data_IF_184319832582
#
_entry.id   IF_184319832582
#
_cell.length_a   1.000
_cell.length_b   1.000
_cell.length_c   1.000
_cell.angle_alpha   90.00
_cell.angle_beta   90.00
_cell.angle_gamma   90.00
#
_symmetry.space_group_name_H-M   'P 1'
#
loop_
_entity.id
_entity.type
_entity.pdbx_description
1 polymer ?
#
# COMPACT_ATOMS: atom_id res chain seq x y z
N UNK A 1 -4.18 9.75 13.19
CA UNK A 1 -5.62 10.15 13.47
C UNK A 1 -4.86 10.56 15.51
N UNK A 2 -5.31 11.86 15.22
CA UNK A 2 -4.90 12.86 16.34
C UNK A 2 -5.84 11.85 17.49
N UNK A 3 -4.87 11.23 18.88
CA UNK A 3 -5.53 11.49 19.94
C UNK A 3 -6.49 11.88 21.35
N UNK A 4 -6.89 11.80 21.73
CA UNK A 4 -7.41 12.80 23.38
C UNK A 4 -6.19 13.14 24.19
N UNK A 5 -5.45 12.48 23.68
CA UNK A 5 -4.29 13.54 24.91
C UNK A 5 -3.29 14.56 23.84
N UNK A 6 -3.60 14.57 22.36
CA UNK A 6 -2.95 15.47 21.79
C UNK A 6 -2.55 17.19 22.36
N UNK A 7 -3.77 17.14 23.33
CA UNK A 7 -3.96 18.76 23.59
C UNK A 7 -3.22 18.82 24.97
N UNK A 8 -2.79 17.52 25.48
CA UNK A 8 -2.98 18.00 27.02
C UNK A 8 -1.38 17.79 27.65
N UNK A 9 -0.94 19.56 26.89
CA UNK A 9 0.49 20.48 27.12
C UNK A 9 1.02 19.98 28.83
N UNK A 10 0.20 19.65 29.75
CA UNK A 10 0.56 19.35 30.95
C UNK A 10 1.35 18.03 31.16
N UNK A 11 0.41 16.96 30.32
CA UNK A 11 1.15 15.60 30.39
C UNK A 11 2.97 15.68 30.74
N UNK A 12 3.58 14.87 32.05
CA UNK A 12 4.93 14.84 31.98
C UNK A 12 5.15 14.16 30.62
N UNK A 13 6.71 14.18 30.01
CA UNK A 13 7.22 13.59 28.92
C UNK A 13 7.34 12.32 29.57
N UNK A 14 6.83 10.96 29.06
CA UNK A 14 7.52 9.64 29.09
C UNK A 14 8.64 9.59 28.47
N UNK A 15 9.62 9.13 28.71
CA UNK A 15 11.25 9.41 28.22
C UNK A 15 11.31 7.40 27.89
N UNK A 16 11.35 6.97 27.17
CA UNK A 16 11.15 5.58 26.30
C UNK A 16 12.90 5.63 25.88
N UNK A 17 13.98 4.81 26.77
CA UNK A 17 15.01 4.40 26.80
C UNK A 17 15.19 2.98 25.89
N UNK A 18 14.02 2.58 25.46
CA UNK A 18 14.08 0.85 25.34
C UNK A 18 14.57 0.88 23.76
N UNK A 19 15.09 1.74 23.40
CA UNK A 19 15.61 2.03 21.39
C UNK A 19 16.94 2.75 21.61
N UNK A 20 17.73 2.37 21.42
CA UNK A 20 19.23 2.85 21.42
C UNK A 20 19.46 3.59 19.80
N UNK A 21 18.88 2.49 18.55
CA UNK A 21 19.23 3.06 16.98
C UNK A 21 17.94 2.69 16.47
N UNK A 22 17.67 3.60 16.04
CA UNK A 22 16.42 3.69 14.19
C UNK A 22 16.90 4.26 13.48
N UNK A 23 17.46 3.17 12.55
CA UNK A 23 18.22 3.77 11.31
C UNK A 23 17.75 2.84 9.89
N UNK A 24 17.28 3.68 8.85
CA UNK A 24 16.83 3.17 7.36
C UNK A 24 17.90 2.57 6.69
N UNK A 25 17.96 1.61 6.32
CA UNK A 25 18.55 0.42 5.74
C UNK A 25 18.61 0.30 4.12
N UNK A 26 18.97 0.94 3.33
CA UNK A 26 18.44 0.50 1.92
C UNK A 26 19.30 -0.69 1.04
N UNK A 27 18.27 -1.44 0.62
CA UNK A 27 18.45 -2.87 -0.20
C UNK A 27 17.58 -2.77 -1.50
N UNK A 28 18.54 -2.90 -2.68
CA UNK A 28 18.70 -2.67 -3.85
C UNK A 28 18.47 -4.07 -4.95
N UNK A 29 17.68 -3.91 -5.85
CA UNK A 29 17.58 -5.04 -6.96
C UNK A 29 18.79 -5.84 -7.10
N UNK A 30 19.42 -6.69 -7.42
CA UNK A 30 20.15 -7.44 -8.52
C UNK A 30 20.33 -7.54 -9.44
N UNK A 31 19.55 -6.71 -10.53
CA UNK A 31 19.25 -6.06 -12.14
C UNK A 31 19.26 -4.95 -11.71
N UNK A 32 19.91 -3.83 -12.90
CA UNK A 32 20.10 -3.05 -13.39
C UNK A 32 18.93 -2.32 -14.47
N UNK A 33 18.45 -3.27 -15.23
CA UNK A 33 17.01 -3.03 -16.20
C UNK A 33 15.85 -3.29 -15.43
N UNK A 34 14.97 -2.59 -15.57
CA UNK A 34 14.05 -2.74 -15.03
C UNK A 34 12.50 -3.00 -16.29
N UNK A 35 13.03 -1.94 -16.99
CA UNK A 35 12.19 -1.09 -18.44
C UNK A 35 11.51 -2.43 -19.24
N UNK A 36 11.99 -3.54 -19.68
CA UNK A 36 10.84 -4.08 -19.89
C UNK A 36 9.62 -4.89 -18.92
N UNK A 37 8.54 -5.13 -19.86
CA UNK A 37 7.77 -5.48 -19.37
C UNK A 37 7.85 -7.15 -18.77
N UNK A 38 7.07 -7.53 -17.79
CA UNK A 38 7.42 -8.69 -17.06
C UNK A 38 8.59 -8.96 -16.50
N UNK A 39 9.21 -8.31 -16.48
CA UNK A 39 10.50 -8.11 -15.70
C UNK A 39 10.77 -8.49 -14.08
N UNK A 40 10.67 -9.61 -13.63
CA UNK A 40 10.68 -9.77 -12.07
C UNK A 40 11.83 -8.51 -11.31
N UNK A 41 11.78 -8.28 -10.47
CA UNK A 41 12.45 -7.15 -9.79
C UNK A 41 12.24 -7.43 -8.32
N UNK A 42 13.33 -8.99 -7.57
CA UNK A 42 13.26 -9.65 -6.42
C UNK A 42 14.03 -8.42 -5.63
N UNK A 43 13.74 -8.35 -4.38
CA UNK A 43 14.93 -7.27 -3.49
C UNK A 43 15.14 -8.06 -1.97
N UNK A 44 15.79 -9.25 -2.04
CA UNK A 44 16.14 -9.76 -0.87
C UNK A 44 16.62 -8.94 0.17
N UNK A 45 16.40 -9.09 1.60
CA UNK A 45 16.81 -8.90 2.88
C UNK A 45 17.58 -9.97 3.59
N UNK A 46 18.79 -10.96 3.63
CA UNK A 46 19.43 -11.64 3.68
C UNK A 46 19.84 -11.80 4.89
N UNK A 47 19.94 -10.79 6.09
CA UNK A 47 20.68 -10.17 6.68
C UNK A 47 19.70 -11.07 8.36
N UNK A 48 20.66 -12.15 8.93
CA UNK A 48 20.03 -12.84 9.92
C UNK A 48 20.45 -12.11 11.41
N UNK A 49 19.30 -12.36 12.33
CA UNK A 49 19.50 -11.77 13.73
C UNK A 49 19.54 -10.15 13.75
N UNK A 50 18.96 -9.29 12.91
CA UNK A 50 18.21 -8.00 12.91
C UNK A 50 16.72 -7.65 13.28
N UNK A 51 16.67 -6.71 14.06
CA UNK A 51 15.52 -6.55 14.31
C UNK A 51 15.02 -5.60 13.21
N UNK A 52 14.12 -5.71 12.57
CA UNK A 52 13.10 -4.71 11.45
C UNK A 52 11.76 -4.45 11.62
N UNK A 53 11.75 -3.02 11.04
CA UNK A 53 10.19 -2.89 11.34
C UNK A 53 9.51 -2.62 9.90
N UNK A 54 8.63 -3.51 9.26
CA UNK A 54 8.25 -3.44 8.03
C UNK A 54 7.31 -2.47 8.02
N UNK A 55 6.53 -2.17 9.19
CA UNK A 55 5.24 -1.09 9.20
C UNK A 55 5.72 0.52 8.72
N UNK A 56 7.04 0.39 8.86
CA UNK A 56 7.91 2.00 8.25
C UNK A 56 8.73 1.53 7.21
N UNK A 57 8.36 0.64 6.56
CA UNK A 57 9.44 0.14 5.32
C UNK A 57 8.99 1.63 3.87
N UNK A 58 9.61 1.39 3.26
CA UNK A 58 8.85 1.77 1.97
C UNK A 58 10.10 1.95 0.81
N UNK A 59 9.43 2.11 -0.35
CA UNK A 59 10.08 1.76 -1.71
C UNK A 59 10.50 2.84 -1.98
N UNK A 60 11.76 3.23 -2.58
CA UNK A 60 12.10 4.50 -3.32
C UNK A 60 12.27 3.94 -5.15
N UNK A 61 11.75 4.39 -5.18
CA UNK A 61 11.71 4.35 -7.22
C UNK A 61 11.98 6.08 -7.58
N UNK A 62 13.22 5.76 -8.79
CA UNK A 62 14.22 6.57 -8.96
C UNK A 62 14.20 6.36 -10.52
N UNK A 63 13.61 7.17 -11.70
CA UNK A 63 13.74 7.12 -13.37
C UNK A 63 13.12 8.09 -13.70
N UNK A 64 13.26 8.15 -15.05
CA UNK A 64 12.84 9.67 -15.89
C UNK A 64 12.01 9.12 -17.36
N UNK A 65 10.61 10.13 -17.00
CA UNK A 65 9.75 10.24 -18.32
C UNK A 65 10.36 10.87 -19.50
N UNK A 66 10.81 10.07 -20.60
CA UNK A 66 10.92 10.31 -21.97
C UNK A 66 10.29 10.18 -22.91
N UNK A 67 9.73 11.25 -24.15
CA UNK A 67 9.41 10.31 -25.09
C UNK A 67 9.68 9.43 -25.60
N UNK A 68 8.96 8.56 -26.53
CA UNK A 68 9.29 7.05 -26.75
C UNK A 68 10.47 7.08 -27.46
N UNK A 69 11.05 8.21 -28.75
CA UNK A 69 12.18 8.30 -28.87
C UNK A 69 13.44 8.50 -28.16
N UNK A 70 13.21 8.69 -26.68
CA UNK A 70 14.55 8.61 -26.00
C UNK A 70 14.90 10.62 -25.78
N UNK A 71 13.61 11.26 -26.14
CA UNK A 71 14.20 12.65 -25.91
C UNK A 71 13.53 13.34 -25.13
N UNK A 72 13.75 14.31 -24.54
CA UNK A 72 13.12 15.44 -23.11
C UNK A 72 11.74 15.98 -24.08
N UNK A 73 10.92 15.51 -22.61
CA UNK A 73 9.59 16.74 -23.06
C UNK A 73 10.09 18.29 -22.59
N UNK A 74 9.08 19.21 -23.42
CA UNK A 74 9.33 20.48 -23.29
C UNK A 74 8.53 21.11 -21.92
N UNK A 75 8.47 22.29 -21.68
CA UNK A 75 7.69 23.02 -20.58
C UNK A 75 6.07 22.79 -21.12
N UNK A 76 6.13 23.47 -22.34
CA UNK A 76 4.65 23.46 -22.63
C UNK A 76 4.01 21.94 -23.34
N UNK A 77 4.60 21.08 -23.60
CA UNK A 77 4.53 19.26 -23.32
C UNK A 77 3.10 19.23 -22.29
N UNK A 78 1.98 19.22 -22.12
CA UNK A 78 1.04 18.36 -21.68
C UNK A 78 1.11 17.24 -21.26
N UNK A 79 2.08 16.71 -20.33
CA UNK A 79 2.41 15.20 -19.96
C UNK A 79 2.65 15.40 -18.17
N UNK A 80 2.47 13.89 -18.05
CA UNK A 80 2.87 13.63 -16.45
C UNK A 80 2.12 12.35 -16.33
N UNK A 81 2.89 11.92 -14.65
CA UNK A 81 2.35 10.38 -14.50
C UNK A 81 1.24 11.03 -13.83
N UNK A 82 0.38 9.78 -13.31
CA UNK A 82 -1.13 9.96 -13.28
C UNK A 82 -0.90 9.74 -11.54
N UNK A 83 -1.90 9.79 -10.69
CA UNK A 83 -2.23 10.32 -9.39
C UNK A 83 -1.26 8.45 -9.26
N UNK A 84 -0.89 8.48 -8.02
CA UNK A 84 0.38 7.30 -7.56
C UNK A 84 0.45 6.30 -8.73
N UNK A 85 0.99 7.23 -9.98
CA UNK A 85 0.89 6.68 -11.28
C UNK A 85 2.90 4.84 -10.94
N UNK A 86 3.42 5.84 -9.95
CA UNK A 86 4.73 4.60 -10.05
C UNK A 86 3.81 3.04 -9.57
N UNK A 87 3.05 2.96 -9.09
CA UNK A 87 1.99 1.54 -8.54
C UNK A 87 1.73 1.00 -9.89
N UNK A 88 1.21 1.84 -10.99
CA UNK A 88 0.91 1.50 -12.36
C UNK A 88 2.26 0.88 -13.38
N UNK A 89 3.27 0.82 -13.16
CA UNK A 89 4.63 0.28 -13.92
C UNK A 89 4.70 -0.81 -13.20
N UNK A 90 3.52 -1.06 -12.53
CA UNK A 90 3.83 -2.53 -11.83
C UNK A 90 2.92 -3.62 -11.72
N UNK A 91 2.99 -4.81 -12.42
CA UNK A 91 1.27 -5.66 -12.54
C UNK A 91 0.82 -6.04 -11.02
N UNK A 92 2.55 -6.08 -10.22
CA UNK A 92 1.86 -7.26 -9.27
C UNK A 92 3.10 -7.03 -7.89
N UNK A 93 2.89 -7.15 -6.73
CA UNK A 93 3.37 -6.81 -5.90
C UNK A 93 3.29 -8.20 -4.89
N UNK A 94 4.72 -8.86 -4.56
CA UNK A 94 4.53 -9.52 -3.58
C UNK A 94 5.61 -9.63 -2.85
N UNK A 95 4.92 -9.79 -1.08
CA UNK A 95 6.06 -9.53 -0.19
C UNK A 95 6.11 -11.26 0.70
N UNK A 96 7.51 -11.35 0.81
CA UNK A 96 7.41 -12.87 1.35
C UNK A 96 8.72 -12.74 2.78
N UNK A 97 8.47 -13.37 3.56
CA UNK A 97 9.36 -13.30 5.27
C UNK A 97 9.78 -15.25 5.66
N UNK A 98 10.65 -15.21 5.38
CA UNK A 98 11.11 -16.23 5.37
C UNK A 98 11.04 -17.25 4.29
N UNK A 99 10.75 -16.93 2.94
CA UNK A 99 10.19 -17.62 1.95
C UNK A 99 8.76 -18.57 1.76
N UNK A 100 8.17 -18.05 2.74
CA UNK A 100 6.80 -18.02 2.66
C UNK A 100 6.04 -16.63 2.38
N UNK A 101 5.35 -17.02 1.42
CA UNK A 101 3.82 -15.65 1.20
C UNK A 101 3.25 -15.26 1.93
N UNK A 102 3.79 -13.99 2.39
CA UNK A 102 2.53 -13.33 3.01
C UNK A 102 1.07 -12.68 1.78
N UNK A 103 1.69 -12.13 1.13
CA UNK A 103 0.32 -10.90 0.53
C UNK A 103 0.88 -11.32 -0.79
N UNK A 104 0.05 -11.09 -1.65
CA UNK A 104 -0.06 -10.59 -3.27
C UNK A 104 -0.88 -9.95 -3.44
N UNK A 105 -0.36 -8.68 -4.29
CA UNK A 105 -1.11 -7.64 -4.80
C UNK A 105 -1.10 -7.63 -6.08
N UNK A 106 -2.15 -8.36 -6.74
CA UNK A 106 -2.50 -7.95 -8.55
C UNK A 106 -3.15 -6.66 -8.75
N UNK A 107 -2.86 -6.55 -10.29
CA UNK A 107 -3.27 -4.59 -10.71
C UNK A 107 -2.84 -3.35 -9.72
N UNK A 108 -1.82 -3.63 -9.78
CA UNK A 108 -0.85 -2.82 -8.21
C UNK A 108 -1.11 -1.32 -8.11
N UNK A 109 -1.39 -0.66 -9.30
CA UNK A 109 -1.81 0.45 -9.24
C UNK A 109 -2.97 0.99 -9.39
N UNK A 110 -4.32 0.68 -9.71
CA UNK A 110 -5.60 0.39 -9.53
C UNK A 110 -6.09 -0.09 -7.77
N UNK A 111 -5.40 -1.09 -7.50
CA UNK A 111 -5.83 -1.44 -6.19
C UNK A 111 -5.36 -1.05 -5.03
N UNK A 112 -4.18 -0.36 -5.22
CA UNK A 112 -3.55 0.82 -4.38
C UNK A 112 -3.82 2.26 -4.36
N UNK A 113 -4.43 2.45 -5.62
CA UNK A 113 -5.13 4.00 -5.85
C UNK A 113 -6.51 3.87 -5.28
N UNK A 114 -7.20 2.89 -5.34
CA UNK A 114 -8.84 3.04 -4.73
C UNK A 114 -8.56 2.62 -3.08
N UNK A 115 -7.75 1.87 -2.57
CA UNK A 115 -7.11 1.64 -1.50
C UNK A 115 -7.24 3.39 -0.86
N UNK A 116 -6.12 3.95 -1.47
CA UNK A 116 -5.67 5.85 -0.90
C UNK A 116 -6.87 6.41 -0.91
N UNK A 117 -7.97 6.33 -2.04
CA UNK A 117 -9.12 7.60 -2.15
C UNK A 117 -9.95 6.79 -0.86
N UNK A 118 -9.85 5.71 -0.42
CA UNK A 118 -10.80 5.54 0.56
C UNK A 118 -10.02 5.40 1.94
N UNK A 119 -8.88 5.75 2.08
CA UNK A 119 -8.03 6.00 3.50
C UNK A 119 -7.87 7.43 3.58
N UNK A 120 -7.47 7.92 2.59
CA UNK A 120 -6.61 9.12 2.57
C UNK A 120 -7.37 10.15 2.72
N UNK A 121 -8.04 10.92 3.65
CA UNK A 121 -8.59 12.22 3.49
C UNK A 121 -8.19 13.64 2.97
N UNK A 122 -8.62 14.64 1.67
CA UNK A 122 -8.52 15.35 0.73
C UNK A 122 -7.45 15.98 1.32
N UNK A 123 -6.99 16.58 2.27
CA UNK A 123 -6.13 17.41 3.07
C UNK A 123 -4.24 16.52 2.73
N UNK A 124 -4.50 15.40 2.42
CA UNK A 124 -3.27 14.54 2.32
C UNK A 124 -2.63 14.89 1.63
N UNK A 125 -3.29 15.14 -0.12
CA UNK A 125 -2.34 15.98 -1.01
C UNK A 125 -1.60 17.03 -0.71
N UNK A 126 -2.07 17.93 0.13
CA UNK A 126 -1.90 19.13 0.52
C UNK A 126 -0.41 18.59 1.54
N UNK A 127 0.16 18.04 2.24
CA UNK A 127 1.15 17.75 3.19
C UNK A 127 1.86 16.76 2.83
N UNK A 128 1.78 15.65 2.21
CA UNK A 128 3.14 14.82 2.36
C UNK A 128 2.24 13.98 0.93
N UNK A 129 1.44 13.94 0.45
CA UNK A 129 0.52 12.99 -0.88
C UNK A 129 1.66 13.32 -1.90
N UNK A 130 2.32 14.75 -1.99
CA UNK A 130 3.47 14.69 -3.42
C UNK A 130 4.81 13.86 -3.41
N UNK A 131 5.00 13.95 -1.99
CA UNK A 131 6.05 13.03 -1.76
C UNK A 131 6.42 11.14 -2.36
N UNK A 132 4.53 11.14 -2.43
CA UNK A 132 4.40 9.68 -3.29
C UNK A 132 3.59 9.57 -4.08
N UNK A 133 3.35 10.98 -5.25
CA UNK A 133 2.83 11.50 -6.25
C UNK A 133 1.60 11.65 -5.78
N UNK A 134 1.18 11.27 -5.43
CA UNK A 134 -0.72 11.74 -4.83
C UNK A 134 -1.12 13.16 -4.81
N UNK A 135 -1.82 13.74 -5.65
CA UNK A 135 -2.40 14.87 -5.76
C UNK A 135 -3.73 14.41 -7.10
N UNK A 136 -4.97 14.50 -6.70
CA UNK A 136 -5.74 14.26 -7.44
C UNK A 136 -6.06 14.98 -8.71
N UNK A 137 -6.90 14.63 -9.51
CA UNK A 137 -6.69 15.35 -11.04
C UNK A 137 -8.30 16.11 -10.17
N UNK A 138 -8.17 17.71 -10.79
CA UNK A 138 -9.73 18.24 -10.64
C UNK A 138 -10.49 17.67 -12.07
N UNK A 139 -9.74 17.59 -12.85
CA UNK A 139 -10.74 17.50 -14.48
C UNK A 139 -10.06 16.10 -14.88
N UNK A 140 -10.98 15.79 -15.78
CA UNK A 140 -10.55 14.40 -16.74
C UNK A 140 -9.70 15.03 -17.66
N UNK A 141 -9.46 16.05 -18.26
CA UNK A 141 -8.43 16.88 -19.29
C UNK A 141 -7.36 16.58 -18.71
N UNK A 142 -6.20 15.90 -19.57
CA UNK A 142 -4.22 16.43 -19.32
C UNK A 142 -4.58 18.22 -19.45
N UNK A 143 -4.59 18.70 -18.92
CA UNK A 143 -4.47 19.88 -19.54
C UNK A 143 -3.69 20.82 -17.94
N UNK A 144 -2.89 21.57 -18.07
CA UNK A 144 -1.57 22.26 -17.29
C UNK A 144 -2.70 23.75 -16.98
N UNK A 145 -3.63 24.30 -17.54
CA UNK A 145 -4.37 25.59 -17.15
C UNK A 145 -5.57 25.62 -16.19
N UNK A 146 -6.20 23.88 -16.56
CA UNK A 146 -7.92 24.06 -15.65
C UNK A 146 -7.72 22.51 -14.93
N UNK A 147 -6.54 21.55 -14.91
CA UNK A 147 -6.41 20.51 -13.80
C UNK A 147 -5.53 20.57 -13.20
N UNK A 148 -5.34 20.82 -11.96
CA UNK A 148 -4.99 21.31 -10.88
C UNK A 148 -3.53 20.24 -10.57
N UNK A 149 -4.38 19.26 -10.05
CA UNK A 149 -3.32 18.02 -10.16
C UNK A 149 -2.40 17.43 -11.18
N UNK A 150 -3.12 17.40 -12.55
CA UNK A 150 -2.30 17.41 -13.58
C UNK A 150 -0.61 18.38 -13.30
N UNK A 151 -1.21 20.05 -13.50
CA UNK A 151 -0.56 20.76 -13.58
C UNK A 151 0.63 20.26 -12.51
N UNK A 152 0.20 20.27 -11.23
CA UNK A 152 1.22 20.13 -9.42
C UNK A 152 2.61 19.11 -10.24
N UNK A 153 1.42 17.76 -10.60
CA UNK A 153 2.90 16.94 -11.08
C UNK A 153 3.69 16.79 -12.23
N UNK A 154 2.95 18.07 -13.04
CA UNK A 154 3.72 18.29 -14.12
C UNK A 154 4.72 19.19 -14.10
N UNK A 155 4.58 19.89 -13.29
CA UNK A 155 5.66 21.18 -12.70
C UNK A 155 6.60 20.31 -12.27
N UNK A 156 6.57 19.89 -11.40
CA UNK A 156 7.32 18.51 -10.61
C UNK A 156 8.35 17.31 -11.35
N UNK A 157 7.27 17.29 -12.38
CA UNK A 157 8.22 16.12 -12.77
C UNK A 157 8.84 16.92 -14.31
N UNK A 158 8.62 18.09 -15.21
CA UNK A 158 9.12 18.19 -16.19
C UNK A 158 9.59 19.72 -15.59
N UNK A 159 8.86 20.99 -15.56
CA UNK A 159 9.26 22.02 -15.78
C UNK A 159 10.53 22.49 -14.41
N UNK A 160 10.70 21.93 -12.94
CA UNK A 160 11.21 22.07 -12.02
C UNK A 160 12.66 21.32 -11.83
N UNK A 161 12.70 20.15 -12.54
CA UNK A 161 13.99 19.17 -12.28
C UNK A 161 14.50 19.97 -13.34
N UNK A 162 15.84 20.20 -12.95
CA UNK A 162 17.17 20.90 -13.93
C UNK A 162 17.19 19.53 -15.45
N UNK A 163 17.15 18.02 -14.70
CA UNK A 163 16.67 17.27 -16.33
C UNK A 163 15.50 16.82 -16.23
N UNK A 164 15.14 17.28 -17.25
CA UNK A 164 13.16 17.22 -17.26
C UNK A 164 12.97 15.63 -17.25
N UNK A 165 11.64 15.02 -16.96
CA UNK A 165 10.97 14.16 -16.57
C UNK A 165 11.73 13.52 -15.63
N UNK A 166 13.08 13.42 -14.98
CA UNK A 166 13.64 12.88 -13.63
C UNK A 166 12.65 12.67 -12.70
N UNK A 167 12.94 12.15 -11.55
CA UNK A 167 11.39 11.81 -10.49
C UNK A 167 12.57 11.25 -9.66
N UNK A 168 12.05 11.23 -8.06
CA UNK A 168 12.36 10.13 -7.09
C UNK A 168 11.47 10.49 -5.97
N UNK A 169 10.73 9.27 -5.57
CA UNK A 169 9.50 9.18 -5.24
C UNK A 169 9.45 7.50 -4.40
N UNK A 170 8.97 7.56 -3.30
CA UNK A 170 8.54 6.90 -1.82
C UNK A 170 7.29 6.58 -1.82
N UNK A 171 7.09 5.40 -1.70
CA UNK A 171 5.98 4.41 -1.77
C UNK A 171 6.12 3.31 -0.18
N UNK A 172 5.27 3.94 0.95
CA UNK A 172 5.42 3.01 2.24
C UNK A 172 4.71 1.77 2.03
N UNK A 173 5.41 0.63 2.38
CA UNK A 173 4.72 -0.77 2.55
C UNK A 173 3.59 -0.78 2.98
N UNK A 174 2.87 0.18 3.60
CA UNK A 174 2.11 0.52 4.52
C UNK A 174 0.15 0.90 3.61
N UNK A 175 1.39 0.88 2.23
CA UNK A 175 0.23 1.43 1.21
C UNK A 175 0.10 0.05 0.40
N UNK A 176 0.22 -0.86 0.18
CA UNK A 176 0.70 -1.83 -0.50
C UNK A 176 -0.06 -2.96 0.52
N UNK A 177 0.74 -3.22 1.02
CA UNK A 177 0.62 -4.60 1.98
C UNK A 177 -0.06 -4.55 3.48
N UNK A 178 -1.08 -5.10 3.30
CA UNK A 178 -2.25 -5.10 4.72
C UNK A 178 -1.00 -5.35 6.37
N UNK A 179 -0.42 -6.52 6.62
CA UNK A 179 0.35 -6.68 6.97
C UNK A 179 1.26 -5.71 7.44
N UNK A 180 2.19 -4.88 6.80
CA UNK A 180 2.30 -3.47 6.78
C UNK A 180 1.86 -2.79 7.17
N UNK A 181 0.75 -2.55 7.38
CA UNK A 181 -0.21 -1.31 7.59
C UNK A 181 -0.63 -1.83 9.29
N UNK A 182 -1.13 -3.29 9.50
CA UNK A 182 -1.62 -3.84 10.80
C UNK A 182 0.02 -3.94 11.72
N UNK A 183 0.53 -4.43 11.66
CA UNK A 183 1.67 -5.37 12.45
C UNK A 183 2.49 -3.93 12.55
N UNK A 184 2.71 -3.32 13.76
CA UNK A 184 3.52 -2.14 13.96
C UNK A 184 4.54 -2.29 15.17
N UNK A 185 4.95 -3.82 15.13
CA UNK A 185 6.15 -4.50 16.34
C UNK A 185 7.35 -5.27 15.14
N UNK A 186 8.38 -5.09 16.05
CA UNK A 186 9.45 -5.26 14.87
C UNK A 186 9.44 -7.39 15.19
N UNK A 187 10.29 -7.58 13.79
CA UNK A 187 10.32 -8.63 13.32
C UNK A 187 11.96 -8.73 13.55
N UNK A 188 11.88 -10.31 14.46
CA UNK A 188 13.33 -10.78 14.54
C UNK A 188 13.95 -11.62 13.87
N UNK A 189 14.84 -11.66 12.98
CA UNK A 189 15.81 -12.89 12.53
C UNK A 189 15.22 -13.20 11.18
N UNK A 190 13.91 -12.94 10.75
CA UNK A 190 13.41 -13.28 9.57
C UNK A 190 13.92 -12.83 8.25
N UNK A 191 14.02 -13.32 7.15
CA UNK A 191 14.49 -12.63 5.50
C UNK A 191 13.07 -12.36 5.01
N UNK A 192 13.77 -10.94 4.72
CA UNK A 192 11.87 -10.25 3.77
C UNK A 192 12.69 -10.13 2.20
N UNK A 193 11.61 -10.76 1.72
CA UNK A 193 11.95 -10.61 0.02
C UNK A 193 10.66 -10.14 -0.41
N UNK A 194 10.97 -8.73 -1.47
CA UNK A 194 9.82 -8.16 -1.88
C UNK A 194 10.16 -8.17 -3.52
N UNK A 195 8.84 -8.69 -3.84
CA UNK A 195 8.91 -9.10 -5.46
C UNK A 195 8.29 -8.25 -6.44
N UNK A 196 8.33 -7.29 -7.12
CA UNK A 196 7.46 -6.25 -8.00
C UNK A 196 7.59 -7.25 -9.44
N UNK A 197 6.18 -7.13 -10.20
CA UNK A 197 6.50 -7.14 -11.91
C UNK A 197 6.42 -6.13 -12.53
N UNK A 198 7.15 -6.09 -13.67
CA UNK A 198 7.22 -4.77 -14.29
C UNK A 198 5.84 -4.61 -15.03
N UNK A 199 4.97 -3.85 -15.68
CA UNK A 199 4.05 -3.89 -16.40
C UNK A 199 4.49 -2.73 -18.00
N UNK A 200 3.92 -2.34 -18.50
CA UNK A 200 3.63 -1.39 -19.89
C UNK A 200 2.91 0.21 -18.67
N UNK A 201 3.83 1.06 -19.53
CA UNK A 201 4.13 2.41 -18.78
C UNK A 201 2.75 3.17 -19.15
N UNK A 202 1.97 2.55 -19.98
CA UNK A 202 0.53 3.34 -21.15
C UNK A 202 -0.57 3.93 -19.90
N UNK A 203 -0.60 2.71 -18.57
CA UNK A 203 -1.43 3.25 -17.75
C UNK A 203 -1.00 4.33 -16.49
N UNK A 204 0.42 4.74 -16.48
CA UNK A 204 0.85 5.90 -15.78
C UNK A 204 1.18 6.89 -16.19
N UNK A 205 1.03 7.32 -17.72
CA UNK A 205 1.01 8.53 -18.19
C UNK A 205 -0.08 8.80 -18.86
N UNK A 206 -0.12 10.38 -18.15
CA UNK A 206 -1.67 11.01 -18.75
C UNK A 206 -0.76 11.98 -19.77
N UNK A 207 -1.42 12.08 -20.37
CA UNK A 207 -0.99 13.46 -21.88
C UNK A 207 -1.91 13.41 -22.34
N UNK A 208 -2.09 14.95 -23.12
CA UNK A 208 -3.01 15.58 -23.97
C UNK A 208 -3.39 14.73 -25.44
N UNK A 209 -4.05 14.86 -26.23
CA UNK A 209 -3.85 14.53 -27.52
C UNK A 209 -3.02 15.29 -28.30
N UNK A 210 -2.31 14.51 -28.79
CA UNK A 210 -1.41 15.11 -30.20
C UNK A 210 0.08 15.04 -29.49
N UNK A 211 0.03 15.18 -27.45
CA UNK A 211 1.75 15.03 -27.20
C UNK A 211 1.92 14.04 -27.52
N UNK A 212 3.51 13.68 -27.36
CA UNK A 212 3.99 12.83 -28.43
C UNK A 212 3.64 11.45 -26.74
N UNK A 213 4.08 10.12 -27.22
CA UNK A 213 4.32 9.34 -26.74
C UNK A 213 5.01 9.00 -25.79
N UNK A 214 5.04 8.56 -24.06
CA UNK A 214 5.71 8.87 -23.20
C UNK A 214 6.43 6.73 -23.03
N UNK A 215 7.27 7.06 -22.02
CA UNK A 215 8.66 5.88 -21.89
C UNK A 215 9.10 6.18 -20.79
N UNK A 216 8.55 5.38 -19.17
CA UNK A 216 8.96 5.51 -18.29
C UNK A 216 10.65 4.75 -18.03
N UNK A 217 11.92 5.28 -17.78
CA UNK A 217 13.00 4.72 -17.47
C UNK A 217 13.41 4.35 -15.99
N UNK A 218 13.09 3.36 -15.47
CA UNK A 218 13.48 3.23 -13.86
C UNK A 218 15.17 3.58 -14.18
N UNK A 219 15.48 3.88 -13.24
CA UNK A 219 17.13 3.99 -12.99
C UNK A 219 17.92 3.40 -11.09
N UNK A 220 16.54 3.42 -10.26
CA UNK A 220 16.38 2.36 -9.38
C UNK A 220 15.46 2.08 -9.14
N UNK A 221 15.09 0.79 -7.96
CA UNK A 221 14.10 0.41 -7.19
C UNK A 221 14.52 -0.44 -6.18
N UNK A 222 14.15 0.30 -4.77
CA UNK A 222 15.15 -0.45 -3.65
C UNK A 222 13.97 -0.09 -2.64
N UNK A 223 14.15 -1.00 -1.58
CA UNK A 223 13.64 -1.02 -0.18
C UNK A 223 14.35 -0.29 0.95
N UNK A 224 13.76 0.45 1.23
CA UNK A 224 14.26 1.22 2.58
C UNK A 224 13.31 0.80 4.03
N UNK A 225 14.62 -0.35 5.03
CA UNK A 225 13.85 -1.37 5.91
C UNK A 225 14.95 -0.51 7.22
N UNK A 226 13.62 0.27 8.00
CA UNK A 226 14.36 0.19 9.44
C UNK A 226 14.93 -0.67 9.86
N UNK A 227 15.98 -0.63 10.59
CA UNK A 227 16.46 -1.23 11.71
C UNK A 227 16.46 -0.96 13.18
N UNK A 228 16.62 -1.66 14.25
CA UNK A 228 16.36 -1.27 15.58
C UNK A 228 17.29 -1.92 16.02
N UNK A 229 17.86 -0.95 17.12
CA UNK A 229 18.90 -1.57 17.91
C UNK A 229 17.88 -0.98 19.41
N UNK A 230 17.66 -2.42 20.01
CA UNK A 230 17.32 -1.81 21.22
C UNK A 230 18.50 -1.71 22.18
N UNK A 231 17.95 -0.70 23.75
CA UNK A 231 19.03 -0.58 24.42
C UNK A 231 19.40 -2.28 25.16
N UNK A 232 20.67 -1.77 25.63
CA UNK A 232 21.11 -3.25 26.32
C UNK A 232 20.08 -3.99 27.42
N UNK A 233 19.26 -3.36 28.31
CA UNK A 233 18.34 -4.25 29.28
C UNK A 233 17.45 -4.39 28.35
N UNK A 234 16.63 -4.01 27.43
CA UNK A 234 15.72 -4.90 26.42
C UNK A 234 15.80 -5.48 25.58
N UNK A 235 17.49 -5.95 25.25
CA UNK A 235 17.91 -6.92 24.38
C UNK A 235 18.58 -8.00 25.41
N UNK A 236 18.27 -7.92 26.65
CA UNK A 236 18.72 -8.97 27.29
C UNK A 236 17.08 -9.87 27.67
N UNK A 237 15.95 -8.92 27.45
CA UNK A 237 14.42 -9.25 27.83
C UNK A 237 13.98 -10.05 26.23
N UNK A 238 14.44 -9.20 25.31
CA UNK A 238 13.82 -9.94 23.72
C UNK A 238 14.60 -11.28 23.57
N UNK A 239 16.00 -11.35 23.84
CA UNK A 239 16.89 -12.57 23.59
C UNK A 239 16.12 -13.69 24.93
N UNK A 240 15.78 -13.59 26.12
CA UNK A 240 15.12 -14.64 26.84
C UNK A 240 14.18 -15.18 26.02
N UNK A 241 13.37 -14.33 25.21
CA UNK A 241 11.73 -14.34 24.90
C UNK A 241 12.20 -15.08 23.41
N UNK A 242 13.23 -14.67 22.61
CA UNK A 242 14.12 -15.73 21.71
C UNK A 242 14.46 -16.94 22.05
N UNK A 243 15.46 -17.09 23.10
CA UNK A 243 15.79 -18.65 23.15
C UNK A 243 14.75 -19.57 24.05
N UNK A 244 13.21 -18.61 24.36
CA UNK A 244 12.18 -19.64 25.25
C UNK A 244 11.45 -20.02 23.67
N UNK A 245 11.66 -19.77 22.45
CA UNK A 245 11.33 -19.89 21.31
C UNK A 245 9.70 -20.23 21.25
N UNK A 246 8.85 -19.38 22.06
CA UNK A 246 7.60 -19.17 21.87
C UNK A 246 6.45 -19.23 20.92
N UNK A 247 5.56 -19.88 20.13
CA UNK A 247 5.03 -19.58 19.39
C UNK A 247 3.76 -18.39 19.15
N UNK A 248 4.42 -17.20 18.77
CA UNK A 248 3.56 -16.16 18.83
C UNK A 248 2.31 -15.88 17.75
N UNK A 249 1.38 -15.86 18.05
CA UNK A 249 0.41 -15.66 17.05
C UNK A 249 0.43 -14.32 16.68
N UNK A 250 0.52 -14.05 14.95
CA UNK A 250 0.61 -13.10 14.32
C UNK A 250 -0.85 -12.96 13.33
N UNK A 251 -1.52 -12.12 14.06
CA UNK A 251 -2.77 -11.43 13.05
C UNK A 251 -2.49 -10.42 12.46
N UNK A 252 -3.20 -10.06 11.38
CA UNK A 252 -2.55 -8.98 10.60
C UNK A 252 -4.20 -8.63 9.25
N UNK A 253 -4.17 -8.01 8.75
CA UNK A 253 -5.54 -7.47 7.61
C UNK A 253 -4.94 -7.88 6.65
N UNK A 254 -5.49 -9.09 5.97
CA UNK A 254 -5.09 -9.32 4.54
C UNK A 254 -4.99 -8.64 3.72
N UNK A 255 -4.12 -8.18 2.61
CA UNK A 255 -5.20 -6.99 1.51
C UNK A 255 -4.85 -8.17 0.33
N UNK A 256 -6.29 -8.20 -0.04
CA UNK A 256 -6.02 -8.68 -1.98
C UNK A 256 -6.67 -8.25 -2.71
N UNK A 257 -6.53 -8.68 -4.18
CA UNK A 257 -7.15 -7.63 -5.13
C UNK A 257 -7.08 -8.67 -6.49
N UNK A 258 -8.40 -8.74 -6.61
CA UNK A 258 -8.99 -9.44 -7.73
C UNK A 258 -9.51 -8.67 -8.97
N UNK A 259 -9.81 -9.02 -10.55
CA UNK A 259 -9.84 -8.46 -11.14
C UNK A 259 -10.80 -9.02 -12.03
N UNK A 260 -12.23 -9.09 -11.77
CA UNK A 260 -13.63 -9.42 -13.18
C UNK A 260 -13.87 -8.80 -14.23
N UNK A 261 -13.98 -9.08 -15.06
CA UNK A 261 -14.60 -8.56 -16.59
C UNK A 261 -15.91 -9.04 -16.00
N UNK A 262 -16.56 -7.50 -15.75
CA UNK A 262 -17.91 -7.75 -15.65
C UNK A 262 -18.92 -7.83 -16.97
N UNK A 263 -19.43 -9.18 -17.08
CA UNK A 263 -20.29 -9.26 -18.17
C UNK A 263 -21.41 -8.16 -18.26
N UNK A 264 -21.65 -8.26 -20.16
CA UNK A 264 -22.68 -7.13 -20.39
C UNK A 264 -24.09 -7.84 -19.85
N UNK A 265 -24.21 -8.07 -18.77
CA UNK A 265 -25.41 -8.97 -18.11
C UNK A 265 -26.16 -8.00 -17.23
N UNK A 266 -27.33 -7.90 -16.43
CA UNK A 266 -27.55 -7.13 -15.83
C UNK A 266 -27.38 -7.40 -13.99
N UNK A 267 -26.97 -8.61 -14.54
CA UNK A 267 -26.40 -9.43 -12.94
C UNK A 267 -25.29 -9.96 -13.16
N UNK A 268 -24.36 -10.25 -12.29
CA UNK A 268 -23.05 -11.20 -12.20
C UNK A 268 -23.04 -11.70 -10.83
N UNK A 269 -22.28 -12.38 -10.70
CA UNK A 269 -21.77 -13.03 -9.21
C UNK A 269 -20.44 -13.22 -9.22
N UNK A 270 -20.07 -13.08 -7.90
CA UNK A 270 -18.43 -12.62 -7.98
C UNK A 270 -18.13 -13.94 -6.36
N UNK A 271 -16.96 -14.42 -6.18
CA UNK A 271 -16.83 -15.33 -5.21
C UNK A 271 -15.49 -14.39 -4.71
N UNK A 272 -16.20 -14.15 -3.11
CA UNK A 272 -15.28 -13.92 -2.17
C UNK A 272 -14.38 -15.16 -1.75
N UNK A 273 -13.10 -15.52 -2.31
CA UNK A 273 -12.09 -16.64 -1.89
C UNK A 273 -11.81 -16.26 -0.28
N UNK A 274 -12.72 -17.32 0.49
CA UNK A 274 -12.76 -17.36 2.22
C UNK A 274 -12.14 -18.34 2.85
N UNK A 275 -11.17 -18.54 3.16
CA UNK A 275 -10.39 -20.13 3.40
C UNK A 275 -10.44 -20.03 5.35
N UNK A 276 -10.39 -21.49 5.72
CA UNK A 276 -10.20 -21.20 7.75
C UNK A 276 -8.88 -20.77 7.84
N UNK A 277 -7.98 -19.65 7.53
CA UNK A 277 -6.91 -19.15 8.09
C UNK A 277 -7.46 -17.63 7.92
N UNK A 278 -8.12 -17.16 6.87
CA UNK A 278 -8.66 -15.94 7.55
C UNK A 278 -10.18 -15.19 8.06
N UNK A 279 -10.09 -14.54 8.88
CA UNK A 279 -11.42 -14.45 9.24
C UNK A 279 -11.92 -12.65 8.88
N UNK A 280 -13.01 -12.79 8.45
CA UNK A 280 -14.42 -14.13 9.05
C UNK A 280 -14.17 -15.14 7.87
N UNK A 281 -14.30 -16.44 9.13
CA UNK A 281 -14.62 -17.41 8.13
C UNK A 281 -15.92 -17.38 7.53
N UNK A 282 -16.21 -16.74 6.37
CA UNK A 282 -17.47 -16.62 5.61
C UNK A 282 -17.28 -17.74 5.04
N UNK A 283 -18.67 -18.82 5.28
CA UNK A 283 -19.10 -19.88 4.05
C UNK A 283 -19.12 -18.95 2.94
N UNK A 284 -18.53 -19.34 1.93
CA UNK A 284 -18.94 -18.55 0.83
C UNK A 284 -20.36 -17.97 0.86
N UNK A 285 -20.45 -16.22 0.94
CA UNK A 285 -21.32 -15.60 0.57
C UNK A 285 -21.87 -15.14 -0.62
N UNK A 286 -23.05 -15.55 -1.45
CA UNK A 286 -23.13 -14.92 -2.47
C UNK A 286 -23.97 -13.61 -2.00
N UNK A 287 -23.33 -12.63 -1.85
CA UNK A 287 -24.00 -11.10 -1.76
C UNK A 287 -23.78 -10.75 -2.97
N UNK A 288 -25.75 -10.72 -3.00
CA UNK A 288 -26.52 -10.09 -4.03
C UNK A 288 -26.42 -8.66 -3.59
N UNK A 289 -26.27 -7.58 -4.29
CA UNK A 289 -26.58 -6.09 -4.31
C UNK A 289 -27.99 -5.92 -4.39
N UNK A 290 -28.57 -6.40 -5.31
CA UNK A 290 -30.37 -5.93 -5.71
C UNK A 290 -31.40 -6.74 -4.14
N UNK A 291 -30.54 -7.31 -3.43
CA UNK A 291 -31.47 -8.41 -2.48
C UNK A 291 -31.07 -7.54 -0.78
N UNK A 292 -30.08 -6.79 -1.06
CA UNK A 292 -29.51 -6.31 0.32
C UNK A 292 -29.13 -7.39 1.32
N UNK A 293 -28.33 -8.46 1.07
CA UNK A 293 -28.08 -9.74 1.70
C UNK A 293 -26.73 -9.12 2.61
N UNK A 294 -26.05 -7.66 2.87
CA UNK A 294 -25.49 -7.21 3.95
C UNK A 294 -25.68 -8.01 5.10
N UNK A 295 -27.32 -8.49 5.46
CA UNK A 295 -27.63 -8.90 6.94
C UNK A 295 -26.73 -10.13 7.28
N UNK A 296 -26.34 -10.96 6.05
CA UNK A 296 -25.47 -12.44 6.46
C UNK A 296 -23.84 -11.67 6.88
N UNK A 297 -23.53 -10.67 6.47
CA UNK A 297 -22.01 -10.13 6.55
C UNK A 297 -22.22 -9.69 8.05
N UNK A 298 -23.03 -8.66 8.39
CA UNK A 298 -23.35 -8.36 9.57
C UNK A 298 -23.29 -8.61 10.83
N UNK A 299 -24.00 -10.53 10.29
CA UNK A 299 -24.21 -11.19 11.42
C UNK A 299 -22.72 -12.10 11.72
N UNK A 300 -21.87 -12.28 10.53
CA UNK A 300 -20.89 -13.08 10.73
C UNK A 300 -19.90 -11.84 11.67
N UNK A 301 -19.78 -10.48 11.58
CA UNK A 301 -19.42 -9.44 12.45
C UNK A 301 -19.59 -9.32 13.75
N UNK A 302 -20.74 -9.66 13.71
CA UNK A 302 -21.17 -9.31 15.08
C UNK A 302 -21.01 -10.78 15.91
N UNK A 303 -20.62 -12.26 15.24
CA UNK A 303 -20.44 -13.00 15.81
C UNK A 303 -18.50 -13.52 16.06
N UNK A 304 -17.76 -12.45 15.80
CA UNK A 304 -16.58 -12.54 15.50
C UNK A 304 -16.14 -12.96 17.01
N UNK A 305 -16.42 -12.06 17.87
CA UNK A 305 -15.73 -12.42 19.18
C UNK A 305 -15.70 -13.52 19.80
N UNK A 306 -17.54 -14.04 19.40
CA UNK A 306 -18.08 -15.39 20.40
C UNK A 306 -17.12 -16.44 19.10
N UNK A 307 -16.93 -16.79 17.77
CA UNK A 307 -16.70 -17.84 17.28
C UNK A 307 -15.21 -17.71 17.06
N UNK A 308 -14.33 -16.46 17.63
CA UNK A 308 -12.77 -16.31 16.97
C UNK A 308 -12.04 -16.44 18.82
N UNK A 309 -13.00 -15.75 19.70
CA UNK A 309 -12.30 -15.77 20.96
C UNK A 309 -13.23 -16.74 22.14
N UNK A 310 -13.97 -17.67 21.66
CA UNK A 310 -14.73 -18.25 22.03
C UNK A 310 -15.67 -17.33 23.41
N UNK A 311 -16.32 -16.26 23.09
CA UNK A 311 -16.66 -15.43 23.92
C UNK A 311 -18.30 -15.75 24.17
N UNK A 312 -19.21 -15.23 25.11
CA UNK A 312 -20.44 -15.22 25.25
C UNK A 312 -21.42 -14.17 24.74
N UNK A 313 -22.22 -14.09 24.06
CA UNK A 313 -23.05 -13.51 23.34
C UNK A 313 -23.37 -12.50 23.77
N UNK A 314 -24.06 -12.64 24.75
CA UNK A 314 -24.31 -11.67 26.41
C UNK A 314 -23.22 -10.33 26.55
N UNK A 315 -22.15 -10.99 26.64
CA UNK A 315 -20.67 -9.94 26.66
C UNK A 315 -20.41 -9.62 25.43
N UNK A 316 -20.41 -9.98 24.62
CA UNK A 316 -19.55 -9.85 23.32
C UNK A 316 -20.28 -9.23 22.36
N UNK A 317 -21.23 -8.87 22.18
CA UNK A 317 -22.40 -8.10 21.57
C UNK A 317 -21.59 -7.02 20.66
N UNK A 318 -21.39 -6.93 19.46
CA UNK A 318 -20.83 -5.14 19.00
C UNK A 318 -22.07 -4.87 18.88
N UNK A 319 -21.64 -3.21 19.11
CA UNK A 319 -22.91 -2.36 20.01
C UNK A 319 -23.23 -1.85 18.10
N UNK A 320 -22.74 -2.32 17.26
CA UNK A 320 -22.77 -1.99 15.59
C UNK A 320 -24.04 -2.70 15.60
N UNK A 321 -24.81 -1.96 14.77
CA UNK A 321 -26.38 -2.10 14.41
C UNK A 321 -26.28 -2.71 13.30
N UNK A 322 -27.44 -3.46 12.20
CA UNK A 322 -27.17 -3.43 11.02
C UNK A 322 -27.26 -2.31 9.96
N UNK A 323 -27.64 -1.49 10.24
CA UNK A 323 -27.67 0.03 9.93
C UNK A 323 -25.94 0.60 9.43
N UNK A 324 -25.84 1.27 11.29
CA UNK A 324 -24.05 1.18 11.38
C UNK A 324 -23.43 0.37 10.66
N UNK A 325 -23.22 -1.08 10.48
CA UNK A 325 -22.47 -1.83 9.75
C UNK A 325 -23.01 -1.28 8.39
N UNK A 326 -23.85 -1.34 7.85
CA UNK A 326 -23.74 -0.64 6.67
C UNK A 326 -23.10 0.74 6.20
N UNK A 327 -22.92 1.38 6.93
CA UNK A 327 -22.68 2.70 6.65
C UNK A 327 -21.25 2.96 7.39
N UNK A 328 -20.69 1.69 8.25
CA UNK A 328 -19.09 2.16 8.57
C UNK A 328 -18.40 0.91 7.15
N UNK A 329 -18.88 0.24 6.72
CA UNK A 329 -18.56 -1.10 5.85
C UNK A 329 -18.87 -0.90 4.56
N UNK A 330 -18.84 -0.08 3.71
CA UNK A 330 -19.67 0.48 3.06
C UNK A 330 -18.52 -0.48 1.89
N UNK A 331 -19.27 -1.70 0.66
CA UNK A 331 -18.57 -2.31 -0.01
C UNK A 331 -18.97 -0.92 -1.30
N UNK A 332 -17.55 -0.82 -1.78
CA UNK A 332 -17.52 0.51 -2.81
C UNK A 332 -17.49 -0.36 -4.09
N UNK A 333 -18.30 0.05 -4.68
CA UNK A 333 -18.19 -0.31 -6.68
C UNK A 333 -17.60 0.73 -7.42
N UNK A 334 -16.70 1.01 -7.69
CA UNK A 334 -16.06 2.10 -8.41
C UNK A 334 -16.03 1.49 -9.52
N UNK A 335 -17.30 1.76 -10.71
CA UNK A 335 -17.78 1.98 -12.26
C UNK A 335 -16.06 3.28 -12.61
N UNK A 336 -15.35 2.44 -13.44
CA UNK A 336 -13.81 3.67 -14.05
C UNK A 336 -13.96 3.62 -15.22
#
# INVERSE_FOLDING_TARGET
MATSDTLNITEKPIIDESIEKFEYHEYSSKITNFDNPGTEISIPINQQGLFTLPSEAYILIEGRLLKADGTSYANADAVTLINKGLMYLFARAEYQLSGETLEIINNLGTATTMLGLLKYPNYFQNVQGMNQLWYKDSSTTAAIATNLGFAARQSYLIQEPNTKGKFSYTVPLKHIFGFCDTYDKVVYGLTHTLTLIRESDNNAIFRAAGTAAGQVNLTKVSIFMPHIKPSLEYQLKLNNEIVSKETLPISYIERRSELIIVPQTTDFTWTLNLNSRSYPEIVSYNLSFPDQQFSRAYRDASLFTKKFYGMNELISQCRINPQDYKTLYLLFVFDL
#
